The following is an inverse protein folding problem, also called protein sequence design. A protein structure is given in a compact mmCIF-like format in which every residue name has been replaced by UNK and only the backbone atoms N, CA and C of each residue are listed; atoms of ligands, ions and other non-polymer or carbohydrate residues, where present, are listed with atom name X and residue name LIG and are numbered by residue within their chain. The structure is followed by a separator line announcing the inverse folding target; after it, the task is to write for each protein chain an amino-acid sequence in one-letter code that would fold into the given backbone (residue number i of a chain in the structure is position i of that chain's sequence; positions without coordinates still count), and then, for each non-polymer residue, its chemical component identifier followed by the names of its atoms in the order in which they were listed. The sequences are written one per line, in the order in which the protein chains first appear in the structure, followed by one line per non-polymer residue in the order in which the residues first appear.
data_IF_292919112611
#
_entry.id   IF_292919112611
#
_cell.length_a   1.000
_cell.length_b   1.000
_cell.length_c   1.000
_cell.angle_alpha   90.00
_cell.angle_beta   90.00
_cell.angle_gamma   90.00
#
_symmetry.space_group_name_H-M   'P 1'
#
loop_
_entity.id
_entity.type
_entity.pdbx_description
1 polymer ?
#
# COMPACT_ATOMS: atom_id res chain seq x y z
N UNK A 1 -2.22 71.99 22.44
CA UNK A 1 -2.19 70.94 21.17
C UNK A 1 -1.60 69.81 21.11
N UNK A 2 -1.82 68.49 22.06
CA UNK A 2 -1.55 67.16 22.18
C UNK A 2 -2.28 66.18 22.53
N UNK A 3 -3.51 66.00 21.53
CA UNK A 3 -4.48 64.97 22.30
C UNK A 3 -4.57 64.61 21.13
N UNK A 4 -3.94 64.59 19.16
CA UNK A 4 -4.12 64.13 18.21
C UNK A 4 -3.50 62.50 17.62
N UNK A 5 -2.33 62.51 18.14
CA UNK A 5 -1.27 61.14 17.87
C UNK A 5 -1.80 60.22 19.19
N UNK A 6 -3.09 59.17 19.58
CA UNK A 6 -2.83 58.42 20.33
C UNK A 6 -4.22 57.39 19.42
N UNK A 7 -4.38 58.02 18.73
CA UNK A 7 -5.70 56.59 17.71
C UNK A 7 -4.61 56.31 16.93
N UNK A 8 -3.97 57.01 16.53
CA UNK A 8 -3.21 56.41 15.09
C UNK A 8 -1.97 55.38 15.28
N UNK A 9 -1.70 55.35 16.54
CA UNK A 9 -0.78 54.56 16.65
C UNK A 9 -1.16 52.94 17.65
N UNK A 10 -2.11 53.13 17.68
CA UNK A 10 -3.41 51.95 18.26
C UNK A 10 -3.59 51.04 17.11
N UNK A 11 -4.28 52.31 16.01
CA UNK A 11 -4.70 51.84 14.67
C UNK A 11 -2.92 51.20 13.99
N UNK A 12 -2.09 51.75 13.86
CA UNK A 12 -0.71 51.04 13.10
C UNK A 12 -0.08 49.65 13.77
N UNK A 13 -0.01 49.47 15.21
CA UNK A 13 -0.08 48.34 15.88
C UNK A 13 -0.76 46.75 15.73
N UNK A 14 -2.59 47.52 15.07
CA UNK A 14 -3.29 46.47 14.60
C UNK A 14 -3.26 45.80 12.84
N UNK A 15 -2.41 46.74 12.24
CA UNK A 15 -2.25 46.80 11.01
C UNK A 15 -0.79 45.29 10.60
N UNK A 16 -0.09 45.43 11.90
CA UNK A 16 1.40 44.85 11.75
C UNK A 16 1.17 43.37 12.12
N UNK A 17 -0.50 43.35 13.24
CA UNK A 17 -0.18 41.87 13.47
C UNK A 17 -0.37 41.00 12.54
N UNK A 18 -1.50 41.17 11.77
CA UNK A 18 -1.99 40.35 10.77
C UNK A 18 -1.28 39.28 10.04
N UNK A 19 0.14 39.58 9.58
CA UNK A 19 0.90 38.89 8.72
C UNK A 19 1.68 37.81 9.52
N UNK A 20 1.45 37.47 10.74
CA UNK A 20 2.51 36.87 11.84
C UNK A 20 1.98 35.61 11.87
N UNK A 21 0.10 35.22 11.32
CA UNK A 21 -0.51 34.45 11.44
C UNK A 21 -0.68 33.12 10.16
N UNK A 22 -0.19 34.05 9.06
CA UNK A 22 -0.36 33.19 7.75
C UNK A 22 0.91 31.99 7.63
N UNK A 23 1.78 31.53 8.50
CA UNK A 23 2.66 31.22 8.31
C UNK A 23 2.83 29.66 8.39
N UNK A 24 1.61 29.58 8.86
CA UNK A 24 1.67 27.91 9.22
C UNK A 24 0.59 27.06 7.91
N UNK A 25 0.08 27.70 7.48
CA UNK A 25 -1.15 27.62 6.24
C UNK A 25 -0.84 27.27 4.96
N UNK A 26 0.45 27.92 4.68
CA UNK A 26 1.56 27.46 3.42
C UNK A 26 2.25 26.44 3.58
N UNK A 27 1.96 25.38 3.70
CA UNK A 27 2.69 24.06 3.83
C UNK A 27 2.25 23.20 1.99
N UNK A 28 2.61 24.40 1.05
CA UNK A 28 2.86 23.88 -0.51
C UNK A 28 4.19 22.79 -0.52
N UNK A 29 4.17 22.21 0.30
CA UNK A 29 5.65 21.26 0.02
C UNK A 29 4.04 19.69 -0.07
N UNK A 30 3.82 20.09 -1.64
CA UNK A 30 3.06 19.11 -2.22
C UNK A 30 4.26 18.19 -2.31
N UNK A 31 4.82 17.22 -1.35
CA UNK A 31 4.89 15.46 -1.13
C UNK A 31 4.30 14.85 -2.17
N UNK A 32 4.57 14.95 -3.20
CA UNK A 32 3.96 13.56 -3.78
C UNK A 32 4.09 12.09 -2.64
N UNK A 33 3.25 11.53 -2.17
CA UNK A 33 3.27 10.67 -1.60
C UNK A 33 2.50 9.70 -1.99
N UNK A 34 2.58 9.50 -3.62
CA UNK A 34 1.94 8.35 -4.29
C UNK A 34 3.15 7.75 -4.69
N UNK A 35 4.07 8.39 -4.86
CA UNK A 35 5.49 6.77 -5.06
C UNK A 35 5.60 6.19 -3.92
N UNK A 36 5.07 6.71 -2.49
CA UNK A 36 5.11 5.45 -1.54
C UNK A 36 3.57 4.65 -1.96
N UNK A 37 2.63 5.19 -2.16
CA UNK A 37 1.81 4.25 -2.31
C UNK A 37 1.51 3.02 -3.11
N UNK A 38 1.56 1.71 -2.65
CA UNK A 38 0.75 0.47 -3.89
C UNK A 38 0.09 1.20 -4.89
N UNK A 39 -0.33 0.34 -6.25
CA UNK A 39 -0.91 0.77 -6.98
C UNK A 39 -1.84 -0.45 -6.75
N UNK A 40 -1.85 -1.57 -6.57
CA UNK A 40 -1.93 -2.66 -6.16
C UNK A 40 -1.82 -3.80 -5.08
N UNK A 41 -2.53 -4.27 -4.52
CA UNK A 41 -2.69 -5.89 -4.12
C UNK A 41 -2.44 -7.24 -4.37
N UNK A 42 -1.63 -7.43 -4.62
CA UNK A 42 -1.14 -9.03 -5.36
C UNK A 42 -1.51 -10.28 -5.06
N UNK A 43 -1.28 -11.23 -5.02
CA UNK A 43 -0.91 -13.00 -5.60
C UNK A 43 0.27 -12.60 -6.11
N UNK A 44 1.17 -13.30 -6.42
CA UNK A 44 2.83 -13.38 -6.60
C UNK A 44 2.63 -15.00 -6.76
N UNK A 45 2.45 -15.27 -7.77
CA UNK A 45 1.98 -17.20 -8.71
C UNK A 45 3.16 -17.02 -9.35
N UNK A 46 4.39 -18.28 -8.29
CA UNK A 46 5.25 -18.73 -9.36
C UNK A 46 4.84 -19.72 -10.14
N UNK A 47 5.82 -19.67 -10.94
CA UNK A 47 5.52 -20.95 -12.01
C UNK A 47 7.06 -21.54 -12.35
N UNK A 48 6.87 -22.87 -12.04
CA UNK A 48 8.40 -23.65 -11.75
C UNK A 48 7.96 -24.86 -13.15
N UNK A 49 9.30 -25.18 -13.93
CA UNK A 49 8.49 -25.98 -14.66
C UNK A 49 10.03 -26.72 -15.98
N UNK A 50 10.03 -27.26 -16.81
CA UNK A 50 10.55 -27.46 -17.60
C UNK A 50 11.21 -26.10 -18.60
N UNK A 51 12.41 -24.86 -18.30
CA UNK A 51 12.59 -24.18 -19.15
C UNK A 51 13.19 -22.94 -18.22
N UNK A 52 11.99 -22.60 -17.62
CA UNK A 52 12.68 -21.14 -17.00
C UNK A 52 11.77 -21.05 -15.85
N UNK A 53 12.08 -20.42 -14.63
CA UNK A 53 11.36 -20.28 -13.61
C UNK A 53 10.95 -18.60 -13.77
N UNK A 54 9.33 -18.53 -13.54
CA UNK A 54 9.06 -17.14 -13.79
C UNK A 54 8.16 -17.21 -12.36
N UNK A 55 7.34 -15.59 -12.48
CA UNK A 55 6.28 -15.20 -11.90
C UNK A 55 5.22 -14.33 -12.59
N UNK A 56 4.17 -14.35 -11.89
CA UNK A 56 3.03 -13.37 -12.50
C UNK A 56 2.23 -12.94 -11.71
N UNK A 57 1.53 -11.76 -11.92
CA UNK A 57 0.60 -11.17 -10.45
C UNK A 57 -0.99 -11.68 -10.79
N UNK A 58 -1.71 -12.00 -9.99
CA UNK A 58 -2.55 -11.98 -9.52
C UNK A 58 -3.48 -11.21 -8.91
N UNK A 59 -4.51 -10.27 -9.20
CA UNK A 59 -5.30 -9.64 -8.48
C UNK A 59 -6.38 -10.38 -7.90
N UNK A 60 -7.47 -9.66 -7.24
CA UNK A 60 -8.53 -10.60 -6.50
C UNK A 60 -9.35 -10.34 -7.41
N UNK A 61 -9.71 -9.86 -8.60
CA UNK A 61 -10.76 -9.94 -9.47
C UNK A 61 -10.08 -10.96 -10.60
N UNK A 62 -8.90 -11.72 -10.45
CA UNK A 62 -8.20 -13.16 -10.99
C UNK A 62 -7.84 -12.06 -12.50
N UNK A 63 -7.79 -11.01 -12.59
CA UNK A 63 -6.63 -10.34 -13.34
C UNK A 63 -5.12 -10.73 -13.37
N UNK A 64 -4.85 -11.07 -14.55
CA UNK A 64 -3.18 -11.39 -14.80
C UNK A 64 -2.04 -10.37 -15.29
N UNK A 65 -1.11 -9.82 -13.98
CA UNK A 65 -0.36 -9.07 -14.61
C UNK A 65 1.19 -9.63 -15.42
N UNK A 66 1.28 -9.76 -16.18
CA UNK A 66 2.95 -10.06 -16.62
C UNK A 66 3.89 -9.04 -16.32
N UNK A 67 4.67 -9.35 -14.99
CA UNK A 67 5.92 -8.22 -15.21
C UNK A 67 7.04 -8.81 -16.19
N UNK A 68 7.37 -7.69 -16.75
CA UNK A 68 8.70 -7.82 -17.85
C UNK A 68 9.84 -8.17 -17.06
N UNK A 69 10.01 -7.90 -15.56
CA UNK A 69 11.14 -8.71 -14.93
C UNK A 69 10.71 -9.80 -13.96
N UNK A 70 10.65 -10.73 -15.09
CA UNK A 70 10.08 -11.95 -14.35
C UNK A 70 11.00 -13.34 -14.36
N UNK A 71 12.17 -13.20 -14.55
CA UNK A 71 13.28 -14.32 -14.41
C UNK A 71 13.41 -14.56 -13.53
N UNK A 72 13.18 -14.14 -12.43
CA UNK A 72 13.41 -15.06 -11.22
C UNK A 72 12.40 -14.96 -9.80
N UNK A 73 12.00 -16.06 -8.91
CA UNK A 73 11.42 -15.96 -8.09
C UNK A 73 11.54 -15.34 -6.85
N UNK A 74 10.82 -14.01 -6.54
CA UNK A 74 11.27 -13.16 -5.65
C UNK A 74 11.05 -13.80 -4.04
N UNK A 75 10.07 -14.62 -4.07
CA UNK A 75 10.14 -15.33 -2.93
C UNK A 75 9.75 -17.24 -2.52
N UNK A 76 10.42 -17.59 -3.76
CA UNK A 76 10.93 -18.92 -3.90
C UNK A 76 9.60 -19.36 -4.82
N UNK A 77 9.30 -20.94 -4.47
CA UNK A 77 8.31 -21.45 -5.06
C UNK A 77 6.88 -21.01 -4.11
N UNK A 78 6.61 -20.08 -3.11
CA UNK A 78 5.57 -20.04 -2.41
C UNK A 78 4.64 -18.83 -2.83
N UNK A 79 3.23 -18.78 -3.29
CA UNK A 79 2.85 -17.32 -3.48
C UNK A 79 2.93 -16.67 -2.24
N UNK A 80 2.64 -15.65 -2.05
CA UNK A 80 3.05 -14.29 -1.33
C UNK A 80 2.02 -13.30 -1.42
N UNK A 81 1.78 -12.35 -1.09
CA UNK A 81 0.68 -11.52 -1.19
C UNK A 81 1.91 -10.53 -1.01
N UNK A 82 1.58 -9.57 -1.92
CA UNK A 82 2.37 -8.08 -1.70
C UNK A 82 1.80 -6.91 -1.99
N UNK A 83 2.40 -6.18 -1.63
CA UNK A 83 2.00 -4.82 -2.22
C UNK A 83 2.67 -4.53 -3.55
N UNK A 84 2.42 -3.91 -4.54
CA UNK A 84 3.20 -3.67 -5.87
C UNK A 84 2.98 -2.32 -6.24
N UNK A 85 3.62 -1.76 -6.85
CA UNK A 85 3.80 -0.18 -7.56
C UNK A 85 4.71 -1.12 -8.80
N UNK A 86 3.96 -0.33 -9.76
CA UNK A 86 4.03 -0.70 -11.14
C UNK A 86 3.20 0.27 -12.18
N UNK A 87 3.77 0.07 -13.45
CA UNK A 87 2.96 1.03 -14.32
C UNK A 87 3.04 -0.37 -15.58
N UNK A 88 1.94 -0.04 -16.20
CA UNK A 88 1.38 -0.58 -17.34
C UNK A 88 2.29 -0.54 -18.68
N UNK A 89 2.12 -1.26 -19.32
CA UNK A 89 2.90 -1.43 -20.88
C UNK A 89 2.82 -2.14 -21.89
N UNK A 90 3.09 -2.32 -22.84
CA UNK A 90 2.61 -2.96 -23.75
C UNK A 90 3.17 -4.44 -23.55
N UNK A 91 2.64 -5.23 -24.30
CA UNK A 91 2.61 -6.91 -23.73
C UNK A 91 3.65 -7.35 -24.74
N UNK A 92 5.07 -7.74 -23.65
CA UNK A 92 5.87 -8.12 -24.75
C UNK A 92 6.07 -9.26 -25.73
N UNK A 93 6.33 -8.88 -27.32
CA UNK A 93 6.45 -10.72 -28.16
C UNK A 93 6.60 -11.78 -27.67
N UNK A 94 5.96 -12.34 -27.96
CA UNK A 94 5.94 -14.08 -26.91
C UNK A 94 5.02 -14.48 -25.83
N UNK A 95 4.39 -13.59 -25.56
CA UNK A 95 3.94 -14.00 -23.93
C UNK A 95 2.34 -13.54 -24.51
N UNK A 96 1.92 -14.67 -24.27
CA UNK A 96 0.20 -15.09 -24.83
C UNK A 96 -0.37 -14.09 -24.05
N UNK A 97 -1.09 -13.30 -24.83
CA UNK A 97 -2.35 -12.39 -24.10
C UNK A 97 -3.82 -13.09 -24.13
N UNK A 98 -3.66 -14.65 -23.80
CA UNK A 98 -4.85 -14.69 -23.81
C UNK A 98 -4.96 -15.37 -22.14
N UNK A 99 -3.87 -15.31 -21.85
CA UNK A 99 -3.60 -15.93 -20.33
C UNK A 99 -3.02 -14.69 -19.72
N UNK A 100 -2.65 -13.43 -20.28
CA UNK A 100 -2.22 -12.68 -19.12
C UNK A 100 -2.69 -11.19 -20.00
N UNK A 101 -3.20 -10.43 -19.01
CA UNK A 101 -4.18 -9.67 -19.16
C UNK A 101 -3.34 -7.78 -19.64
N UNK A 102 -2.68 -7.78 -18.90
CA UNK A 102 -1.49 -6.67 -19.16
C UNK A 102 -0.06 -7.26 -18.88
N UNK A 103 0.77 -6.34 -19.61
CA UNK A 103 2.15 -6.56 -18.83
C UNK A 103 2.38 -4.89 -18.02
N UNK A 104 3.59 -5.66 -17.60
CA UNK A 104 3.82 -4.35 -16.38
C UNK A 104 5.17 -4.01 -15.85
N UNK A 105 5.72 -3.28 -15.75
CA UNK A 105 7.14 -2.90 -15.04
C UNK A 105 6.95 -2.07 -13.56
N UNK A 106 7.84 -3.09 -12.97
CA UNK A 106 7.22 -3.13 -11.45
C UNK A 106 8.62 -2.13 -10.70
N UNK A 107 8.24 -1.15 -10.66
CA UNK A 107 8.73 0.04 -9.47
C UNK A 107 9.42 -0.16 -8.49
N UNK A 108 8.08 -0.95 -7.65
CA UNK A 108 8.55 -1.47 -6.16
C UNK A 108 7.75 -2.70 -6.47
N UNK A 109 8.32 -3.58 -5.18
CA UNK A 109 7.06 -4.66 -4.62
C UNK A 109 7.52 -5.28 -3.38
N UNK A 110 6.79 -4.84 -2.18
CA UNK A 110 6.76 -5.68 -1.02
C UNK A 110 5.77 -6.54 -0.59
N UNK A 111 6.24 -7.77 0.31
CA UNK A 111 5.61 -9.22 0.52
C UNK A 111 4.55 -8.51 1.94
N UNK A 112 3.52 -8.77 2.16
CA UNK A 112 2.50 -8.81 2.91
C UNK A 112 2.47 -10.28 3.74
N UNK A 113 2.92 -9.91 5.32
CA UNK A 113 2.99 -10.86 6.18
C UNK A 113 1.93 -11.85 6.08
N UNK A 114 2.26 -13.22 5.64
CA UNK A 114 0.70 -14.37 5.42
C UNK A 114 1.46 -14.98 6.40
N UNK A 115 0.07 -15.47 7.09
CA UNK A 115 0.41 -16.97 8.03
C UNK A 115 -0.93 -17.23 7.81
N UNK A 116 -0.48 -19.06 7.77
CA UNK A 116 -1.88 -19.94 7.56
C UNK A 116 -2.53 -19.74 8.78
N UNK A 117 -3.58 -19.87 8.15
CA UNK A 117 -5.11 -19.88 9.26
C UNK A 117 -4.76 -21.89 10.07
N UNK A 118 -4.67 -21.41 11.30
CA UNK A 118 -5.04 -22.59 12.12
C UNK A 118 -6.24 -22.67 12.67
N UNK A 119 -6.84 -24.36 12.71
CA UNK A 119 -8.60 -24.78 13.42
C UNK A 119 -8.01 -23.78 14.84
N UNK A 120 -9.20 -23.61 14.61
CA UNK A 120 -9.61 -23.02 16.20
C UNK A 120 -9.37 -23.91 17.24
N UNK A 121 -8.89 -23.90 18.55
CA UNK A 121 -8.31 -25.13 19.73
C UNK A 121 -9.89 -25.49 19.63
N UNK A 122 -10.14 -27.08 19.91
CA UNK A 122 -10.77 -27.80 20.13
C UNK A 122 -10.87 -27.85 21.73
N UNK A 123 -11.72 -28.16 22.71
CA UNK A 123 -11.62 -28.41 24.55
C UNK A 123 -10.78 -27.85 25.01
N UNK A 124 -10.10 -26.96 24.58
CA UNK A 124 -9.29 -26.01 25.20
C UNK A 124 -10.13 -25.03 26.51
N UNK A 125 -10.23 -24.65 27.64
CA UNK A 125 -10.73 -23.36 28.31
C UNK A 125 -10.31 -21.98 27.51
N UNK A 126 -10.88 -21.11 27.83
CA UNK A 126 -11.04 -19.72 27.07
C UNK A 126 -9.89 -18.72 28.18
N UNK A 127 -9.36 -19.49 29.28
CA UNK A 127 -8.20 -19.40 29.72
C UNK A 127 -6.51 -19.60 29.29
N UNK A 128 -6.80 -20.45 28.28
CA UNK A 128 -5.72 -21.34 27.66
C UNK A 128 -5.92 -20.69 26.01
N UNK A 129 -6.91 -20.21 25.66
CA UNK A 129 -7.07 -19.80 24.55
C UNK A 129 -6.14 -18.24 24.86
N UNK A 130 -6.83 -17.58 25.87
CA UNK A 130 -6.36 -16.23 25.61
C UNK A 130 -4.89 -16.45 26.02
N UNK A 131 -4.17 -17.32 27.01
CA UNK A 131 -2.48 -17.01 26.65
C UNK A 131 -2.08 -17.39 26.01
N UNK A 132 -2.27 -18.21 24.88
CA UNK A 132 -2.06 -18.29 23.83
C UNK A 132 -1.65 -17.67 22.84
N UNK A 133 -3.27 -16.96 22.55
CA UNK A 133 -3.45 -16.44 21.45
C UNK A 133 -3.50 -14.66 21.85
N UNK A 134 -3.47 -14.59 23.23
CA UNK A 134 -3.91 -13.25 23.08
C UNK A 134 -5.02 -12.77 23.65
N UNK A 135 -5.13 -11.71 24.64
CA UNK A 135 -7.04 -11.26 25.46
C UNK A 135 -7.15 -9.83 24.42
N UNK A 136 -6.64 -9.36 23.99
CA UNK A 136 -6.05 -8.07 23.46
C UNK A 136 -7.57 -8.19 22.59
N UNK A 137 -8.32 -7.25 22.03
CA UNK A 137 -9.51 -6.75 21.50
C UNK A 137 -9.22 -6.41 20.32
N UNK A 138 -9.14 -7.59 19.30
CA UNK A 138 -9.43 -6.93 17.36
C UNK A 138 -10.02 -6.73 16.99
N UNK A 139 -10.87 -5.38 16.91
CA UNK A 139 -11.74 -4.76 15.72
C UNK A 139 -10.84 -5.17 14.90
N UNK A 140 -12.37 -6.04 13.56
CA UNK A 140 -11.85 -6.03 12.25
C UNK A 140 -13.04 -4.53 11.97
N UNK A 141 -12.14 -3.73 11.59
CA UNK A 141 -12.68 -2.93 10.31
C UNK A 141 -13.42 -3.22 8.66
N UNK A 142 -13.03 -3.97 8.63
CA UNK A 142 -13.22 -4.48 6.76
C UNK A 142 -12.49 -5.95 6.93
N UNK A 143 -13.21 -6.65 6.20
CA UNK A 143 -12.88 -8.08 6.02
C UNK A 143 -13.08 -8.52 4.23
N UNK A 144 -12.70 -8.98 3.71
CA UNK A 144 -12.56 -10.04 2.39
C UNK A 144 -12.03 -10.72 2.09
N UNK A 145 -12.79 -11.89 1.40
CA UNK A 145 -12.09 -13.14 0.81
C UNK A 145 -11.50 -13.33 -0.47
N UNK A 146 -10.55 -13.51 -1.06
CA UNK A 146 -10.31 -13.78 -1.75
C UNK A 146 -10.51 -15.25 -2.42
N UNK A 147 -11.18 -15.28 -3.68
CA UNK A 147 -11.40 -16.73 -4.44
C UNK A 147 -9.82 -17.10 -5.21
N UNK A 148 -9.17 -18.42 -4.55
CA UNK A 148 -8.21 -18.77 -5.11
C UNK A 148 -8.10 -19.70 -6.49
#
# INVERSE_FOLDING_TARGET
MKKFCRPFIIAGAALLSVPMLQSCLNDDNDYDYSYWYPDAIVTVKPVTGEGSDYFYFQLDDNTKLWPLDNESLPYGEKEVRAFVKYVETDMPAGVDGSVYDKAVQISWMDSILTKKAVPAPQDVDEAEIDRTYGDDPVEIFRDWTVVE
#
